data_IF_481093733064
#
_entry.id   IF_481093733064
#
_cell.length_a   1.000
_cell.length_b   1.000
_cell.length_c   1.000
_cell.angle_alpha   90.00
_cell.angle_beta   90.00
_cell.angle_gamma   90.00
#
_symmetry.space_group_name_H-M   'P 1'
#
loop_
_entity.id
_entity.type
_entity.pdbx_description
1 polymer ?
#
# COMPACT_ATOMS: atom_id res chain seq x y z
N UNK A 1 35.97 -6.56 55.23
CA UNK A 1 34.99 -5.22 54.63
C UNK A 1 35.80 -4.61 53.40
N UNK A 2 36.78 -4.85 52.59
CA UNK A 2 37.54 -4.07 51.62
C UNK A 2 36.71 -4.82 50.39
N UNK A 3 36.81 -6.43 50.36
CA UNK A 3 36.23 -7.22 49.66
C UNK A 3 34.53 -7.30 49.22
N UNK A 4 33.97 -7.08 50.50
CA UNK A 4 32.71 -6.89 50.35
C UNK A 4 32.06 -5.59 49.47
N UNK A 5 32.59 -4.46 50.00
CA UNK A 5 32.61 -2.79 49.62
C UNK A 5 32.60 -3.30 47.96
N UNK A 6 33.37 -4.18 47.27
CA UNK A 6 34.18 -3.78 46.17
C UNK A 6 32.78 -5.04 45.60
N UNK A 7 32.27 -6.31 45.97
CA UNK A 7 31.34 -7.05 45.25
C UNK A 7 30.20 -5.71 45.37
N UNK A 8 29.95 -5.35 46.52
CA UNK A 8 28.40 -4.26 46.44
C UNK A 8 28.37 -3.04 45.42
N UNK A 9 29.40 -2.45 45.15
CA UNK A 9 29.84 -1.38 43.96
C UNK A 9 29.86 -2.11 42.65
N UNK A 10 30.33 -3.00 42.41
CA UNK A 10 30.51 -3.89 41.13
C UNK A 10 28.68 -4.39 40.64
N UNK A 11 27.96 -5.14 41.86
CA UNK A 11 26.75 -5.41 41.30
C UNK A 11 25.73 -4.34 41.65
N UNK A 12 26.12 -3.04 42.32
CA UNK A 12 25.42 -1.83 41.58
C UNK A 12 25.54 -1.28 40.11
N UNK A 13 26.53 -0.93 39.95
CA UNK A 13 27.03 -0.76 38.51
C UNK A 13 26.83 -1.20 37.28
N UNK A 14 26.45 -2.82 37.64
CA UNK A 14 25.79 -3.66 36.78
C UNK A 14 24.60 -3.60 36.82
N UNK A 15 23.49 -2.97 37.61
CA UNK A 15 22.17 -2.99 37.91
C UNK A 15 22.09 -1.56 36.87
N UNK A 16 22.81 -0.51 36.85
CA UNK A 16 22.79 0.28 36.71
C UNK A 16 22.72 0.32 35.13
N UNK A 17 23.62 -0.45 34.70
CA UNK A 17 23.66 -0.63 33.20
C UNK A 17 22.64 -1.07 32.26
N UNK A 18 22.25 -2.33 33.37
CA UNK A 18 20.71 -2.52 32.61
C UNK A 18 19.47 -2.24 32.20
N UNK A 19 19.58 -0.78 33.28
CA UNK A 19 18.35 0.51 32.73
C UNK A 19 18.61 1.40 31.29
N UNK A 20 19.09 0.28 30.21
CA UNK A 20 19.18 1.09 29.20
C UNK A 20 17.72 1.21 28.56
N UNK A 21 17.57 3.00 28.75
CA UNK A 21 16.25 3.62 28.33
C UNK A 21 15.76 2.90 27.08
N UNK A 22 15.09 2.31 27.03
CA UNK A 22 14.54 1.97 25.53
C UNK A 22 13.64 3.48 25.05
N UNK A 23 13.90 4.35 24.79
CA UNK A 23 13.27 5.07 24.02
C UNK A 23 12.56 4.79 22.95
N UNK A 24 11.71 4.51 22.99
CA UNK A 24 10.18 4.34 21.96
C UNK A 24 10.08 5.53 21.09
N UNK A 25 10.68 5.84 20.44
CA UNK A 25 9.83 6.93 19.68
C UNK A 25 8.54 7.28 19.19
N UNK A 26 7.62 7.62 19.29
CA UNK A 26 6.41 7.34 18.50
C UNK A 26 6.68 7.51 17.04
N UNK A 27 6.26 6.81 16.39
CA UNK A 27 6.52 6.90 14.42
C UNK A 27 4.65 6.99 14.51
N UNK A 28 4.99 8.16 14.09
CA UNK A 28 3.85 8.30 13.05
C UNK A 28 3.64 7.92 11.53
N UNK A 29 2.83 6.71 11.84
CA UNK A 29 2.48 5.75 10.77
C UNK A 29 1.56 6.66 9.89
N UNK A 30 2.20 6.94 8.46
CA UNK A 30 1.48 7.71 7.75
C UNK A 30 1.22 6.64 6.68
N UNK A 31 -0.43 6.49 6.11
CA UNK A 31 -0.65 5.56 4.75
C UNK A 31 -0.03 6.06 3.59
N UNK A 32 0.29 4.86 3.09
CA UNK A 32 1.09 5.03 1.80
C UNK A 32 0.75 5.54 0.47
N UNK A 33 1.21 6.56 -0.35
CA UNK A 33 0.14 7.23 -1.47
C UNK A 33 0.29 6.12 -2.40
N UNK A 34 -1.06 5.71 -3.10
CA UNK A 34 -1.45 5.04 -4.36
C UNK A 34 -0.13 5.45 -5.31
N UNK A 35 0.13 4.28 -6.02
CA UNK A 35 1.38 4.50 -7.10
C UNK A 35 0.37 5.03 -8.39
N UNK A 36 1.10 6.10 -8.87
CA UNK A 36 0.17 7.12 -9.89
C UNK A 36 -0.76 6.21 -11.34
N UNK A 37 0.13 5.50 -11.42
CA UNK A 37 -0.86 3.89 -12.55
C UNK A 37 -1.95 3.66 -11.76
N UNK A 38 -2.15 3.66 -10.85
CA UNK A 38 -3.54 3.27 -10.35
C UNK A 38 -4.65 4.70 -9.97
N UNK A 39 -4.18 5.56 -9.87
CA UNK A 39 -4.75 6.92 -10.03
C UNK A 39 -5.54 7.45 -11.27
N UNK A 40 -5.03 6.65 -12.62
CA UNK A 40 -5.18 7.36 -13.73
C UNK A 40 -6.70 6.75 -13.62
N UNK A 41 -7.67 7.62 -14.57
CA UNK A 41 -8.64 6.95 -14.96
C UNK A 41 -9.20 6.45 -15.95
N UNK A 42 -9.85 5.34 -15.89
CA UNK A 42 -10.36 4.67 -17.03
C UNK A 42 -10.69 5.47 -18.09
N UNK A 43 -10.19 4.97 -19.70
CA UNK A 43 -10.61 6.19 -20.54
C UNK A 43 -12.31 6.09 -20.82
N UNK A 44 -13.40 6.68 -21.27
CA UNK A 44 -14.69 6.52 -21.99
C UNK A 44 -14.60 5.58 -22.73
N UNK A 45 -15.92 5.19 -23.17
CA UNK A 45 -15.97 3.59 -23.61
C UNK A 45 -16.07 4.98 -25.12
N UNK A 46 -16.20 4.31 -26.15
CA UNK A 46 -16.25 4.84 -27.61
C UNK A 46 -17.74 4.67 -27.76
N UNK A 47 -18.33 5.50 -28.57
CA UNK A 47 -20.17 5.85 -28.82
C UNK A 47 -19.71 5.60 -30.37
N UNK A 48 -20.85 5.37 -31.27
CA UNK A 48 -21.23 4.95 -32.52
C UNK A 48 -21.62 6.48 -32.66
N UNK A 49 -21.07 7.04 -33.67
CA UNK A 49 -21.71 7.98 -34.32
C UNK A 49 -22.84 7.67 -35.05
N UNK A 50 -24.06 8.33 -35.09
CA UNK A 50 -25.60 7.93 -35.48
C UNK A 50 -26.06 8.70 -36.97
N UNK A 51 -25.03 9.92 -37.46
CA UNK A 51 -25.38 10.57 -38.52
C UNK A 51 -25.12 10.21 -39.93
N UNK A 52 -23.96 9.48 -40.06
CA UNK A 52 -24.13 8.16 -41.16
C UNK A 52 -24.69 7.30 -40.49
N UNK A 53 -25.05 6.26 -41.79
CA UNK A 53 -25.48 4.70 -41.78
C UNK A 53 -24.65 4.03 -40.77
N UNK A 54 -24.75 3.23 -40.10
CA UNK A 54 -23.82 2.57 -39.48
C UNK A 54 -23.80 0.69 -39.83
N UNK A 55 -22.62 0.53 -40.47
CA UNK A 55 -22.57 -0.79 -40.74
C UNK A 55 -22.35 -1.94 -39.87
N UNK A 56 -22.49 -2.89 -40.16
CA UNK A 56 -22.15 -4.25 -39.21
C UNK A 56 -20.41 -4.03 -38.81
N UNK A 57 -19.56 -3.99 -39.22
CA UNK A 57 -18.49 -3.93 -38.75
C UNK A 57 -17.66 -2.32 -37.94
N UNK A 58 -18.87 -1.30 -38.50
CA UNK A 58 -18.66 -0.46 -37.64
C UNK A 58 -19.15 -0.75 -35.87
N UNK A 59 -19.80 -1.31 -35.72
CA UNK A 59 -20.21 -2.44 -34.54
C UNK A 59 -19.75 -2.86 -34.42
N UNK A 60 -18.76 -3.74 -35.02
CA UNK A 60 -17.81 -5.03 -34.24
C UNK A 60 -16.78 -4.53 -33.97
N UNK A 61 -16.03 -3.09 -34.63
CA UNK A 61 -15.25 -2.79 -34.25
C UNK A 61 -15.09 -2.14 -33.15
N UNK A 62 -16.55 -1.41 -32.98
CA UNK A 62 -16.48 -0.35 -31.32
C UNK A 62 -16.80 -1.27 -30.56
N UNK A 63 -17.48 -1.96 -30.17
CA UNK A 63 -17.42 -3.12 -29.47
C UNK A 63 -16.39 -3.97 -29.37
N UNK A 64 -15.50 -4.61 -29.68
CA UNK A 64 -14.09 -5.02 -29.58
C UNK A 64 -12.98 -3.77 -28.66
N UNK A 65 -13.07 -2.93 -29.31
CA UNK A 65 -11.73 -1.77 -28.52
C UNK A 65 -12.73 -1.09 -27.07
N UNK A 66 -14.38 -1.17 -27.65
CA UNK A 66 -14.80 -0.79 -25.87
C UNK A 66 -14.65 -2.44 -24.61
N UNK A 67 -14.74 -3.41 -25.10
CA UNK A 67 -14.42 -4.40 -24.38
C UNK A 67 -13.33 -4.58 -23.58
N UNK A 68 -12.23 -4.45 -25.15
CA UNK A 68 -10.68 -4.18 -24.34
C UNK A 68 -10.76 -3.14 -23.25
N UNK A 69 -11.07 -1.96 -23.66
CA UNK A 69 -10.74 -0.98 -22.62
C UNK A 69 -11.47 -1.14 -20.91
N UNK A 70 -12.52 -1.66 -21.53
CA UNK A 70 -13.16 -2.14 -20.26
C UNK A 70 -12.32 -3.32 -19.37
N UNK A 71 -12.21 -4.26 -19.78
CA UNK A 71 -11.10 -5.51 -19.20
C UNK A 71 -9.75 -4.88 -19.02
N UNK A 72 -9.05 -3.93 -19.87
CA UNK A 72 -8.43 -3.25 -18.92
C UNK A 72 -8.41 -2.42 -17.62
N UNK A 73 -9.43 -1.72 -17.71
CA UNK A 73 -10.29 -0.94 -16.84
C UNK A 73 -10.44 -2.37 -15.27
N UNK A 74 -10.89 -3.25 -15.73
CA UNK A 74 -11.35 -4.00 -14.46
C UNK A 74 -9.81 -4.35 -14.17
N UNK A 75 -8.85 -4.74 -14.58
CA UNK A 75 -7.25 -5.05 -14.52
C UNK A 75 -6.46 -4.23 -13.28
N UNK A 76 -7.22 -2.62 -13.93
CA UNK A 76 -6.77 -1.84 -12.93
C UNK A 76 -7.46 -1.68 -11.75
N UNK A 77 -8.54 -1.74 -10.98
CA UNK A 77 -9.24 -1.87 -9.86
C UNK A 77 -8.73 -3.31 -9.45
N UNK A 78 -8.78 -4.45 -9.84
CA UNK A 78 -8.22 -5.97 -9.21
C UNK A 78 -6.31 -5.50 -8.87
N UNK A 79 -5.94 -4.22 -9.16
CA UNK A 79 -4.09 -4.07 -8.60
C UNK A 79 -4.83 -3.50 -8.02
N UNK A 80 -5.42 -2.18 -7.93
CA UNK A 80 -5.91 -1.58 -7.01
C UNK A 80 -6.25 -2.33 -5.42
N UNK A 81 -6.93 -3.03 -5.59
CA UNK A 81 -7.66 -4.02 -4.32
C UNK A 81 -6.36 -4.67 -3.63
N UNK A 82 -5.78 -5.41 -4.56
CA UNK A 82 -4.52 -6.20 -4.56
C UNK A 82 -3.41 -5.41 -3.82
N UNK A 83 -3.05 -3.60 -4.04
CA UNK A 83 -2.31 -3.12 -3.60
C UNK A 83 -2.89 -2.54 -1.84
N UNK A 84 -3.84 -2.38 -1.98
CA UNK A 84 -4.95 -1.62 -0.68
C UNK A 84 -4.50 -2.94 0.48
N UNK A 85 -4.87 -4.28 0.06
CA UNK A 85 -5.32 -5.41 0.83
C UNK A 85 -3.34 -5.56 1.28
N UNK A 86 -2.44 -5.24 0.33
CA UNK A 86 -1.18 -5.61 0.74
C UNK A 86 -0.52 -4.48 2.12
N UNK A 87 -0.86 -3.03 1.95
CA UNK A 87 -0.99 -1.94 2.47
C UNK A 87 -1.54 -2.54 3.85
N UNK A 88 -2.74 -2.46 3.53
CA UNK A 88 -3.23 -2.86 5.16
C UNK A 88 -3.02 -4.07 6.06
N UNK A 89 -2.40 -4.94 5.42
CA UNK A 89 -2.01 -6.06 6.24
C UNK A 89 -0.21 -5.67 6.85
N UNK A 90 0.17 -4.78 6.50
CA UNK A 90 1.62 -4.38 6.77
C UNK A 90 1.26 -3.21 7.60
N UNK A 91 0.17 -2.29 7.36
CA UNK A 91 0.09 -0.99 8.48
C UNK A 91 -0.92 -2.03 9.59
N UNK A 92 -1.32 -2.97 9.73
CA UNK A 92 -2.20 -3.44 10.37
C UNK A 92 -0.70 -4.24 11.77
N UNK A 93 0.19 -4.88 10.37
CA UNK A 93 1.30 -5.72 11.26
C UNK A 93 2.21 -5.29 12.54
N UNK A 94 2.06 -3.98 11.89
CA UNK A 94 3.08 -2.62 12.88
C UNK A 94 2.46 -2.38 14.08
N UNK A 95 1.27 -2.26 13.48
CA UNK A 95 0.18 -1.47 14.89
C UNK A 95 0.49 -2.58 15.66
N UNK A 96 0.20 -3.78 16.01
CA UNK A 96 0.35 -4.76 17.16
C UNK A 96 1.84 -4.61 17.36
#
# INVERSE_FOLDING_TARGET
MKKFLIILLVSFAAALALTGCTTTVPIKMKWPDAPSVLMEKCPPLQTIDKTEGVSIIDITKNVTINYTTYHECGIKVENWIEWYDQQKKIFDSIKN
#
